data_IF_972976712216
#
_entry.id   IF_972976712216
#
_cell.length_a   1.000
_cell.length_b   1.000
_cell.length_c   1.000
_cell.angle_alpha   90.00
_cell.angle_beta   90.00
_cell.angle_gamma   90.00
#
_symmetry.space_group_name_H-M   'P 1'
#
loop_
_entity.id
_entity.type
_entity.pdbx_description
1 polymer ?
#
# COMPACT_ATOMS: atom_id res chain seq x y z
N UNK A 1 -28.31 -11.31 -7.50
CA UNK A 1 -27.24 -10.58 -7.73
C UNK A 1 -26.96 -8.71 -7.32
N UNK A 2 -26.45 -8.39 -6.00
CA UNK A 2 -26.69 -7.02 -5.69
C UNK A 2 -25.50 -5.95 -6.37
N UNK A 3 -26.34 -4.80 -6.56
CA UNK A 3 -25.22 -4.11 -7.56
C UNK A 3 -24.92 -3.13 -6.38
N UNK A 4 -23.29 -2.54 -5.98
CA UNK A 4 -22.96 -1.40 -4.94
C UNK A 4 -22.19 -0.46 -6.27
N UNK A 5 -22.41 0.83 -6.07
CA UNK A 5 -22.21 1.56 -6.83
C UNK A 5 -21.34 2.67 -6.31
N UNK A 6 -20.13 3.00 -6.64
CA UNK A 6 -19.15 4.07 -6.17
C UNK A 6 -18.56 4.72 -7.19
N UNK A 7 -18.42 6.29 -6.85
CA UNK A 7 -17.48 7.16 -7.73
C UNK A 7 -16.05 6.69 -6.46
N UNK A 8 -14.97 6.20 -8.14
CA UNK A 8 -13.71 6.15 -7.21
C UNK A 8 -12.59 7.20 -7.88
N UNK A 9 -12.31 7.91 -6.89
CA UNK A 9 -11.52 8.85 -6.96
C UNK A 9 -9.67 8.76 -6.94
N UNK A 10 -9.12 9.31 -7.74
CA UNK A 10 -7.28 9.16 -7.36
C UNK A 10 -7.10 10.83 -6.47
N UNK A 11 -6.39 10.62 -5.14
CA UNK A 11 -6.15 11.29 -4.63
C UNK A 11 -4.79 12.55 -4.48
N UNK A 12 -3.89 11.00 -5.42
CA UNK A 12 -2.83 11.68 -5.72
C UNK A 12 -2.27 11.09 -7.10
N UNK A 13 -1.94 11.62 -7.93
CA UNK A 13 -1.51 11.27 -9.48
C UNK A 13 -1.08 9.47 -9.50
N UNK A 14 -1.90 8.97 -10.30
CA UNK A 14 -1.67 7.32 -10.56
C UNK A 14 -0.75 7.14 -11.58
N UNK A 15 0.18 6.22 -11.49
CA UNK A 15 1.14 5.41 -12.56
C UNK A 15 0.37 4.22 -13.04
N UNK A 16 -1.14 4.01 -13.77
CA UNK A 16 -1.47 2.67 -13.82
C UNK A 16 -1.08 2.24 -15.71
N UNK A 17 -0.39 2.11 -15.55
CA UNK A 17 0.29 1.56 -17.02
C UNK A 17 -0.33 0.81 -18.22
N UNK A 18 -0.99 1.18 -19.30
CA UNK A 18 -1.28 -0.11 -20.03
C UNK A 18 -0.30 -0.68 -21.01
N UNK A 19 -0.85 -1.31 -21.77
CA UNK A 19 0.29 -1.85 -22.89
C UNK A 19 1.46 -1.26 -23.25
N UNK A 20 1.46 -0.18 -23.26
CA UNK A 20 2.57 0.74 -23.63
C UNK A 20 2.66 1.67 -22.55
N UNK A 21 2.66 1.36 -21.29
CA UNK A 21 3.08 1.89 -20.20
C UNK A 21 2.90 3.30 -19.89
N UNK A 22 1.60 3.63 -20.98
CA UNK A 22 0.85 4.82 -20.68
C UNK A 22 -0.45 4.64 -19.49
N UNK A 23 -0.79 6.09 -18.62
CA UNK A 23 -1.86 5.73 -17.73
C UNK A 23 -3.02 5.44 -18.31
N UNK A 24 -3.72 4.29 -17.57
CA UNK A 24 -5.37 4.30 -18.32
C UNK A 24 -6.25 3.96 -17.06
N UNK A 25 -7.21 4.40 -17.00
CA UNK A 25 -8.42 3.97 -16.17
C UNK A 25 -8.64 2.31 -17.07
N UNK A 26 -8.57 1.56 -15.91
CA UNK A 26 -9.19 0.18 -16.82
C UNK A 26 -9.38 -0.82 -15.64
N UNK A 27 -10.34 -1.69 -15.58
CA UNK A 27 -10.86 -2.58 -14.46
C UNK A 27 -9.83 -3.85 -13.79
N UNK A 28 -8.93 -4.53 -14.78
CA UNK A 28 -7.86 -5.43 -13.98
C UNK A 28 -6.95 -4.83 -12.72
N UNK A 29 -6.19 -3.58 -12.43
CA UNK A 29 -5.95 -2.93 -11.47
C UNK A 29 -6.75 -2.82 -10.20
N UNK A 30 -8.09 -2.61 -10.60
CA UNK A 30 -9.24 -2.61 -9.77
C UNK A 30 -9.44 -3.85 -8.89
N UNK A 31 -9.20 -4.85 -9.38
CA UNK A 31 -9.62 -6.19 -9.04
C UNK A 31 -8.25 -6.79 -8.60
N UNK A 32 -7.18 -6.24 -8.64
CA UNK A 32 -6.02 -6.43 -7.76
C UNK A 32 -6.03 -6.08 -6.70
N UNK A 33 -6.61 -4.48 -6.73
CA UNK A 33 -6.45 -4.38 -5.10
C UNK A 33 -7.73 -4.50 -4.03
N UNK A 34 -8.75 -5.37 -4.58
CA UNK A 34 -9.74 -5.88 -4.24
C UNK A 34 -9.47 -7.63 -3.93
N UNK A 35 -8.99 -7.96 -4.30
CA UNK A 35 -8.12 -9.31 -3.80
C UNK A 35 -7.19 -9.31 -3.11
N UNK A 36 -6.51 -8.02 -3.06
CA UNK A 36 -5.36 -7.41 -2.26
C UNK A 36 -5.85 -7.09 -0.60
N UNK A 37 -6.95 -6.26 -0.72
CA UNK A 37 -7.55 -6.51 1.40
C UNK A 37 -8.31 -7.19 0.82
N UNK A 38 -9.06 -7.58 0.18
CA UNK A 38 -9.70 -8.76 0.61
C UNK A 38 -9.35 -10.27 1.10
N UNK A 39 -7.95 -9.97 0.44
CA UNK A 39 -6.85 -11.29 1.54
C UNK A 39 -6.74 -10.69 3.10
N UNK A 40 -6.81 -9.50 3.52
CA UNK A 40 -6.64 -8.53 4.51
C UNK A 40 -7.56 -9.12 5.63
N UNK A 41 -9.08 -8.90 4.59
CA UNK A 41 -10.04 -8.86 5.63
C UNK A 41 -10.34 -10.09 5.95
N UNK A 42 -10.38 -11.37 5.06
CA UNK A 42 -10.27 -12.68 5.31
C UNK A 42 -9.04 -13.78 5.70
N UNK A 43 -8.29 -13.40 6.14
CA UNK A 43 -6.63 -14.10 6.54
C UNK A 43 -7.34 -14.15 7.69
N UNK A 44 -8.00 -13.72 8.94
CA UNK A 44 -8.12 -14.83 10.02
C UNK A 44 -9.52 -15.69 10.20
N UNK A 45 -10.34 -15.74 9.55
CA UNK A 45 -11.29 -16.66 9.32
C UNK A 45 -10.73 -17.67 8.50
N UNK A 46 -9.50 -17.45 7.72
CA UNK A 46 -8.73 -18.47 7.31
C UNK A 46 -7.78 -19.30 8.21
N UNK A 47 -7.51 -18.73 9.74
CA UNK A 47 -6.55 -19.19 10.23
C UNK A 47 -5.01 -18.49 10.10
N UNK A 48 -4.57 -17.34 9.36
CA UNK A 48 -3.84 -17.20 8.96
C UNK A 48 -3.07 -18.05 7.45
N UNK A 49 -3.75 -19.41 7.13
CA UNK A 49 -3.08 -20.28 6.28
C UNK A 49 -3.72 -19.47 4.58
N UNK A 50 -2.35 -19.44 4.09
CA UNK A 50 -2.48 -18.98 2.84
C UNK A 50 -2.81 -20.10 1.92
N UNK A 51 -3.03 -21.30 1.98
CA UNK A 51 -3.35 -22.28 0.86
C UNK A 51 -5.29 -22.22 1.05
N UNK A 52 -5.80 -21.98 2.56
CA UNK A 52 -6.90 -22.06 2.54
C UNK A 52 -7.64 -20.43 2.07
N UNK A 53 -7.03 -19.90 2.12
CA UNK A 53 -6.89 -17.99 1.85
C UNK A 53 -6.78 -17.95 -0.23
N UNK A 54 -6.33 -18.71 -0.33
CA UNK A 54 -5.90 -19.23 -1.36
C UNK A 54 -7.28 -19.56 -2.36
N UNK A 55 -7.32 -20.82 -1.82
CA UNK A 55 -8.66 -21.61 -2.38
C UNK A 55 -9.76 -21.07 -2.45
N UNK A 56 -10.50 -20.33 -0.96
CA UNK A 56 -11.46 -19.35 -0.64
C UNK A 56 -11.03 -18.02 -1.49
N UNK A 57 -10.31 -17.16 -2.26
CA UNK A 57 -9.98 -16.28 -3.10
C UNK A 57 -10.14 -17.08 -4.49
N UNK A 58 -10.04 -17.98 -5.12
CA UNK A 58 -9.80 -18.57 -6.22
C UNK A 58 -11.67 -18.90 -6.39
N UNK A 59 -12.16 -19.46 -4.81
CA UNK A 59 -14.12 -19.70 -5.00
C UNK A 59 -14.85 -18.28 -5.46
N UNK A 60 -14.03 -17.14 -5.18
CA UNK A 60 -14.87 -15.85 -5.34
C UNK A 60 -14.48 -15.32 -6.20
N UNK A 61 -12.89 -15.32 -6.31
CA UNK A 61 -12.86 -13.98 -7.42
C UNK A 61 -12.50 -14.70 -9.19
N UNK A 62 -12.52 -16.45 -9.28
CA UNK A 62 -12.58 -17.23 -10.29
C UNK A 62 -10.95 -18.11 -10.41
N UNK A 63 -10.69 -19.05 -10.56
CA UNK A 63 -9.47 -19.66 -10.69
C UNK A 63 -9.75 -20.97 -12.05
N UNK A 64 -8.58 -21.09 -12.15
CA UNK A 64 -7.83 -22.43 -13.07
C UNK A 64 -7.35 -23.56 -12.69
N UNK A 65 -6.96 -24.12 -11.33
CA UNK A 65 -5.73 -24.56 -10.27
C UNK A 65 -6.25 -25.47 -9.62
N UNK A 66 -7.57 -25.05 -9.10
CA UNK A 66 -7.85 -25.58 -7.56
C UNK A 66 -8.59 -27.36 -8.27
N UNK A 67 -8.23 -28.11 -7.29
CA UNK A 67 -8.61 -29.51 -7.59
C UNK A 67 -9.90 -30.15 -6.91
N UNK A 68 -10.46 -30.77 -7.60
CA UNK A 68 -11.49 -32.04 -6.43
C UNK A 68 -10.71 -32.71 -6.04
N UNK A 69 -12.12 -33.56 -5.15
CA UNK A 69 -11.65 -34.56 -4.12
C UNK A 69 -11.09 -36.01 -5.20
N UNK A 70 -11.01 -36.07 -6.27
CA UNK A 70 -10.54 -36.78 -7.30
C UNK A 70 -9.04 -36.46 -7.44
N UNK A 71 -8.87 -35.42 -7.30
CA UNK A 71 -7.26 -34.45 -7.81
C UNK A 71 -7.28 -34.13 -9.25
N UNK A 72 -8.62 -33.85 -9.86
CA UNK A 72 -8.76 -33.34 -11.45
C UNK A 72 -8.58 -31.88 -10.82
N UNK A 73 -7.91 -31.33 -11.64
CA UNK A 73 -7.69 -29.72 -12.13
C UNK A 73 -9.32 -29.43 -12.53
N UNK A 74 -9.79 -28.20 -12.11
CA UNK A 74 -11.18 -27.76 -12.59
C UNK A 74 -10.96 -26.12 -12.85
N UNK A 75 -12.07 -25.53 -13.33
CA UNK A 75 -11.97 -23.87 -13.63
C UNK A 75 -13.35 -23.05 -13.11
N UNK A 76 -13.59 -22.12 -12.60
CA UNK A 76 -14.61 -21.80 -12.57
C UNK A 76 -14.58 -20.05 -12.98
N UNK A 77 -15.56 -19.09 -13.49
CA UNK A 77 -15.71 -17.98 -13.50
C UNK A 77 -15.86 -17.36 -12.24
N UNK A 78 -15.40 -15.90 -12.13
CA UNK A 78 -15.57 -14.84 -11.12
C UNK A 78 -17.22 -14.90 -10.20
N UNK A 79 -17.20 -14.45 -9.29
CA UNK A 79 -18.57 -14.83 -8.46
C UNK A 79 -19.01 -13.39 -8.14
N UNK A 80 -17.88 -12.67 -8.79
CA UNK A 80 -18.33 -11.16 -8.60
C UNK A 80 -18.19 -10.60 -10.02
N UNK A 81 -19.12 -9.38 -10.30
CA UNK A 81 -18.53 -8.53 -11.36
C UNK A 81 -18.41 -7.47 -11.35
N UNK A 82 -16.88 -6.71 -11.77
CA UNK A 82 -16.69 -5.18 -11.94
C UNK A 82 -16.69 -4.91 -13.06
N UNK A 83 -17.27 -3.77 -12.90
CA UNK A 83 -16.87 -2.52 -13.82
C UNK A 83 -16.92 -1.16 -13.74
N UNK A 84 -15.63 -0.53 -14.51
CA UNK A 84 -15.67 1.02 -14.43
C UNK A 84 -16.79 1.62 -15.42
N UNK A 85 -17.33 2.70 -15.28
CA UNK A 85 -18.13 3.38 -16.52
C UNK A 85 -17.49 3.29 -17.87
N UNK A 86 -16.42 3.28 -17.62
CA UNK A 86 -15.59 3.54 -18.89
C UNK A 86 -13.78 3.14 -18.67
N UNK A 87 -13.34 2.69 -20.17
CA UNK A 87 -11.71 3.06 -20.06
C UNK A 87 -11.40 3.39 -20.97
N UNK A 88 -10.71 4.87 -20.80
CA UNK A 88 -9.82 5.45 -20.87
C UNK A 88 -8.58 5.81 -20.41
N UNK A 89 -7.83 6.94 -21.35
CA UNK A 89 -6.05 7.31 -20.74
C UNK A 89 -6.69 8.25 -19.71
N UNK A 90 -5.40 8.59 -18.86
CA UNK A 90 -5.47 9.71 -18.25
C UNK A 90 -5.31 11.32 -18.98
N UNK A 91 -5.14 12.38 -17.76
CA UNK A 91 -5.58 13.67 -18.75
C UNK A 91 -3.80 13.97 -18.08
N UNK A 92 -3.23 13.62 -17.31
CA UNK A 92 -1.66 14.30 -17.11
C UNK A 92 -0.49 14.19 -18.06
N UNK A 93 -0.75 15.43 -19.03
CA UNK A 93 0.35 15.19 -19.75
C UNK A 93 1.86 15.73 -19.60
N UNK A 94 2.10 16.47 -18.39
CA UNK A 94 2.84 17.17 -18.11
C UNK A 94 2.77 16.77 -16.58
N UNK A 95 4.75 16.64 -16.13
CA UNK A 95 4.76 16.61 -14.59
C UNK A 95 5.04 18.08 -14.19
N UNK A 96 4.06 18.42 -12.83
CA UNK A 96 4.26 20.08 -11.97
C UNK A 96 5.21 20.02 -11.61
N UNK A 97 5.06 21.02 -10.72
CA UNK A 97 6.61 21.33 -9.75
C UNK A 97 7.04 20.03 -9.01
N UNK A 98 8.14 19.99 -8.71
CA UNK A 98 8.68 19.19 -7.58
C UNK A 98 9.25 19.62 -6.56
N UNK A 99 8.77 19.56 -5.44
CA UNK A 99 8.56 20.36 -4.27
C UNK A 99 10.26 20.25 -3.56
N UNK A 100 10.83 20.50 -3.30
CA UNK A 100 12.48 19.95 -2.94
C UNK A 100 12.53 19.49 -1.36
N UNK A 101 12.96 18.33 -1.08
CA UNK A 101 13.21 18.13 0.14
C UNK A 101 14.64 17.50 0.60
N UNK A 102 15.37 18.03 1.61
CA UNK A 102 16.54 17.55 2.18
C UNK A 102 16.78 16.07 2.07
N UNK A 103 18.06 15.95 1.71
CA UNK A 103 18.33 14.44 1.86
C UNK A 103 20.10 14.71 2.18
N UNK A 104 20.32 14.26 3.72
CA UNK A 104 21.67 14.34 3.78
C UNK A 104 22.58 13.17 3.51
N UNK A 105 21.77 11.87 3.03
CA UNK A 105 23.28 11.20 2.33
C UNK A 105 23.01 11.29 0.55
N UNK A 106 22.70 12.23 0.21
CA UNK A 106 23.46 12.58 -1.05
C UNK A 106 23.82 13.95 -1.51
N UNK A 107 25.13 13.31 -2.00
CA UNK A 107 26.26 14.55 -2.14
C UNK A 107 27.10 14.40 -1.06
N UNK A 108 28.28 15.07 -1.15
CA UNK A 108 29.14 15.30 -0.12
C UNK A 108 28.47 15.91 1.42
N UNK A 109 27.75 16.74 1.35
CA UNK A 109 27.10 17.51 2.56
C UNK A 109 25.57 17.62 2.90
N UNK A 110 24.86 16.43 2.11
CA UNK A 110 23.37 16.30 1.07
C UNK A 110 23.06 17.61 0.67
N UNK A 111 22.08 17.13 0.10
CA UNK A 111 20.89 18.57 -0.66
C UNK A 111 19.78 18.46 -0.74
N UNK A 112 19.20 19.44 -1.07
CA UNK A 112 17.87 19.18 -1.43
C UNK A 112 17.89 18.13 -2.92
N UNK A 113 16.65 17.64 -2.63
CA UNK A 113 15.86 16.71 -3.90
C UNK A 113 14.32 17.17 -4.60
N UNK A 114 14.23 16.77 -5.41
CA UNK A 114 12.62 16.56 -5.91
C UNK A 114 12.39 15.57 -5.06
N UNK A 115 11.00 15.76 -4.19
CA UNK A 115 10.19 15.18 -2.98
C UNK A 115 9.74 13.97 -4.26
N UNK A 116 9.04 14.48 -4.99
CA UNK A 116 8.36 13.74 -5.74
C UNK A 116 9.10 12.59 -6.58
N UNK A 117 10.06 13.13 -7.34
CA UNK A 117 10.66 12.45 -7.81
C UNK A 117 11.60 10.84 -7.11
N UNK A 118 11.55 11.47 -5.74
CA UNK A 118 12.24 11.21 -4.88
C UNK A 118 11.35 9.47 -4.43
N UNK A 119 9.85 9.92 -4.32
CA UNK A 119 8.85 9.11 -4.21
C UNK A 119 8.39 8.11 -5.05
N UNK A 120 8.82 8.74 -6.48
CA UNK A 120 8.21 8.07 -7.87
C UNK A 120 9.48 7.82 -8.94
N UNK A 121 10.66 7.47 -8.43
CA UNK A 121 11.45 7.44 -9.32
C UNK A 121 10.91 6.38 -10.27
N UNK A 122 11.55 6.18 -11.84
CA UNK A 122 10.81 5.13 -12.69
C UNK A 122 9.81 5.60 -13.65
N UNK A 123 8.30 5.78 -12.73
CA UNK A 123 7.57 6.81 -13.79
C UNK A 123 7.60 8.15 -13.61
N UNK A 124 8.86 8.38 -12.73
CA UNK A 124 9.00 10.13 -12.74
C UNK A 124 10.65 9.94 -12.77
N UNK A 125 11.35 10.43 -14.13
CA UNK A 125 12.37 10.47 -14.15
C UNK A 125 13.19 11.72 -14.09
N UNK A 126 14.40 12.26 -14.21
CA UNK A 126 15.00 13.74 -13.82
C UNK A 126 15.83 14.11 -15.29
N UNK A 127 15.84 14.79 -16.37
CA UNK A 127 16.26 15.41 -17.11
C UNK A 127 17.26 16.63 -16.54
N UNK A 128 18.65 16.91 -16.75
CA UNK A 128 19.35 17.92 -16.90
C UNK A 128 18.71 18.96 -17.62
N UNK A 129 18.58 20.01 -16.30
CA UNK A 129 17.84 21.41 -17.51
C UNK A 129 16.68 21.22 -17.04
N UNK A 130 15.47 20.58 -17.66
CA UNK A 130 13.97 20.14 -17.85
C UNK A 130 13.25 19.96 -15.97
N UNK A 131 14.55 19.47 -15.37
CA UNK A 131 13.79 18.79 -13.96
C UNK A 131 12.88 17.79 -14.13
N UNK A 132 12.44 16.93 -13.21
CA UNK A 132 11.35 16.50 -12.86
C UNK A 132 10.04 16.35 -13.82
N UNK A 133 10.36 15.05 -14.60
CA UNK A 133 9.06 14.78 -15.33
C UNK A 133 8.61 13.03 -15.88
N UNK A 134 7.25 13.20 -16.51
CA UNK A 134 6.68 12.12 -16.86
C UNK A 134 7.82 11.05 -17.68
N UNK A 135 8.09 10.09 -17.44
CA UNK A 135 8.62 8.85 -18.45
C UNK A 135 8.01 8.55 -19.45
N UNK A 136 6.57 8.03 -19.16
CA UNK A 136 5.52 7.99 -20.35
C UNK A 136 4.18 8.79 -19.65
N UNK A 137 3.49 9.35 -20.91
CA UNK A 137 2.32 10.07 -20.97
C UNK A 137 1.40 9.17 -21.34
N UNK A 138 -0.03 9.59 -21.28
CA UNK A 138 -0.44 10.86 -19.88
C UNK A 138 -0.32 9.51 -18.66
N UNK A 139 -0.25 10.29 -17.83
CA UNK A 139 -0.62 9.67 -16.22
C UNK A 139 -2.01 10.17 -15.80
N UNK A 140 -2.39 8.82 -14.73
CA UNK A 140 -3.97 9.79 -14.18
C UNK A 140 -3.37 10.43 -13.40
N UNK A 141 -4.41 12.33 -13.72
CA UNK A 141 -4.20 13.14 -12.39
C UNK A 141 -4.72 12.95 -11.53
N UNK A 142 -4.61 13.73 -10.25
CA UNK A 142 -4.98 13.66 -9.15
C UNK A 142 -6.46 14.31 -9.37
N UNK A 143 -7.53 14.05 -8.26
CA UNK A 143 -9.13 14.29 -8.50
C UNK A 143 -9.81 13.74 -9.72
N UNK A 144 -9.30 12.95 -10.36
CA UNK A 144 -9.65 12.18 -11.73
C UNK A 144 -10.68 11.38 -11.00
N UNK A 145 -11.88 11.69 -11.10
CA UNK A 145 -12.71 10.73 -10.60
C UNK A 145 -13.44 9.20 -11.93
N UNK A 146 -13.92 8.32 -11.47
CA UNK A 146 -14.86 7.77 -12.51
C UNK A 146 -15.95 7.13 -12.22
N UNK A 147 -17.05 6.53 -12.36
CA UNK A 147 -18.06 5.15 -11.43
C UNK A 147 -17.67 4.01 -12.03
N UNK A 148 -17.50 3.40 -10.61
CA UNK A 148 -17.45 2.15 -10.38
C UNK A 148 -18.39 1.03 -9.94
N UNK A 149 -18.72 -0.17 -10.11
CA UNK A 149 -19.86 -0.91 -10.31
C UNK A 149 -19.41 -2.34 -9.99
N UNK A 150 -19.59 -2.68 -8.38
CA UNK A 150 -19.50 -4.13 -8.17
C UNK A 150 -20.44 -4.99 -7.84
N UNK A 151 -21.09 -6.26 -8.60
CA UNK A 151 -21.78 -6.93 -8.38
C UNK A 151 -21.49 -8.03 -7.62
N UNK A 152 -22.32 -8.21 -6.70
CA UNK A 152 -22.14 -9.14 -5.03
C UNK A 152 -23.24 -10.16 -5.05
N UNK A 153 -22.59 -11.36 -4.79
CA UNK A 153 -23.95 -12.38 -4.28
C UNK A 153 -23.92 -11.97 -2.62
N UNK A 154 -25.39 -12.56 -2.31
CA UNK A 154 -25.93 -12.23 -0.81
C UNK A 154 -24.75 -12.53 0.31
N UNK A 155 -24.23 -14.10 -0.28
CA UNK A 155 -22.72 -14.47 0.73
C UNK A 155 -21.63 -13.62 0.85
N UNK A 156 -21.36 -13.07 -0.04
CA UNK A 156 -19.85 -12.65 0.07
C UNK A 156 -19.92 -10.73 0.30
N UNK A 157 -21.47 -10.26 0.33
CA UNK A 157 -21.48 -9.33 0.46
C UNK A 157 -20.71 -8.37 1.61
N UNK A 158 -21.08 -8.52 3.07
CA UNK A 158 -20.31 -8.40 3.88
C UNK A 158 -18.77 -8.44 3.73
N UNK A 159 -18.26 -9.33 3.58
CA UNK A 159 -16.54 -8.95 3.11
C UNK A 159 -16.03 -8.37 1.91
N UNK A 160 -17.19 -8.05 1.24
CA UNK A 160 -16.56 -7.35 0.23
C UNK A 160 -17.28 -5.92 0.52
N UNK A 161 -17.93 -4.93 1.23
CA UNK A 161 -18.14 -3.80 1.80
C UNK A 161 -16.77 -3.87 2.43
N UNK A 162 -16.47 -4.42 3.87
CA UNK A 162 -15.66 -4.16 4.20
C UNK A 162 -13.90 -4.14 3.38
N UNK A 163 -14.09 -4.99 2.36
CA UNK A 163 -12.75 -4.71 1.62
C UNK A 163 -12.96 -3.61 1.02
N UNK A 164 -14.02 -2.88 0.53
CA UNK A 164 -14.13 -1.82 -0.18
C UNK A 164 -14.33 -0.65 0.88
N UNK A 165 -14.45 -0.73 1.96
CA UNK A 165 -13.69 0.28 3.35
C UNK A 165 -12.43 0.72 3.74
N UNK A 166 -11.77 -1.00 3.54
CA UNK A 166 -10.41 -0.95 3.42
C UNK A 166 -9.38 0.01 2.46
N UNK A 167 -9.99 -0.31 1.27
CA UNK A 167 -9.51 0.21 0.19
C UNK A 167 -9.71 2.18 0.18
N UNK A 168 -11.12 2.29 0.85
CA UNK A 168 -10.99 3.57 0.62
C UNK A 168 -10.20 4.48 1.68
N UNK A 169 -10.16 3.60 3.22
CA UNK A 169 -8.95 4.04 3.89
C UNK A 169 -7.72 3.92 3.68
N UNK A 170 -7.77 2.61 2.90
CA UNK A 170 -5.64 2.48 2.68
C UNK A 170 -5.05 2.36 1.23
N UNK A 171 -6.34 1.77 0.43
CA UNK A 171 -6.15 1.76 -0.88
C UNK A 171 -5.17 2.60 -1.65
N UNK A 172 -4.03 2.16 -2.56
CA UNK A 172 -3.32 2.89 -3.74
C UNK A 172 -3.29 2.39 -4.66
N UNK A 173 -3.15 2.65 -6.02
CA UNK A 173 -2.89 1.60 -7.24
C UNK A 173 -1.92 1.97 -8.31
N UNK A 174 -1.40 1.63 -9.08
CA UNK A 174 -0.33 1.33 -10.15
C UNK A 174 0.84 1.20 -9.29
N UNK A 175 2.27 2.14 -10.43
CA UNK A 175 3.51 2.45 -10.08
C UNK A 175 3.70 3.05 -9.17
N UNK A 176 4.56 2.87 -8.06
CA UNK A 176 4.63 3.27 -6.63
C UNK A 176 3.83 3.67 -5.55
N UNK A 177 2.62 2.68 -5.92
CA UNK A 177 1.64 3.19 -4.68
C UNK A 177 1.86 3.21 -3.59
N UNK A 178 2.69 1.93 -3.09
CA UNK A 178 2.98 1.99 -1.29
C UNK A 178 3.97 3.16 -0.95
N UNK A 179 4.04 4.15 -2.10
CA UNK A 179 5.23 5.52 -1.68
C UNK A 179 3.81 6.50 -1.13
N UNK A 180 2.56 6.20 -1.56
CA UNK A 180 1.55 7.50 -1.77
C UNK A 180 0.92 7.75 -3.29
N UNK A 181 1.79 7.35 -4.38
CA UNK A 181 1.40 7.65 -5.55
C UNK A 181 0.11 6.50 -5.56
N UNK A 182 -0.86 7.32 -6.47
CA UNK A 182 -2.33 6.51 -6.67
C UNK A 182 -3.05 5.98 -5.77
N UNK A 183 -2.95 7.05 -4.41
CA UNK A 183 -3.91 6.96 -3.39
C UNK A 183 -5.41 6.85 -3.94
N UNK A 184 -6.77 6.60 -3.82
CA UNK A 184 -7.95 6.58 -4.17
C UNK A 184 -9.04 6.54 -2.96
N UNK A 185 -9.97 7.84 -3.36
CA UNK A 185 -10.94 7.61 -2.18
C UNK A 185 -12.06 6.83 -3.02
N UNK A 186 -13.21 6.45 -2.26
CA UNK A 186 -14.32 5.99 -2.76
C UNK A 186 -15.80 6.67 -2.12
N UNK A 187 -16.49 6.96 -2.65
CA UNK A 187 -17.69 7.68 -2.70
C UNK A 187 -19.00 6.98 -3.28
N UNK A 188 -19.90 6.52 -2.22
CA UNK A 188 -21.36 5.79 -2.32
C UNK A 188 -21.98 6.41 -3.51
N UNK A 189 -22.79 6.30 -4.43
CA UNK A 189 -23.54 6.61 -5.12
C UNK A 189 -24.99 6.71 -5.20
N UNK A 190 -25.24 5.64 -3.86
CA UNK A 190 -26.58 5.10 -3.57
C UNK A 190 -26.58 5.08 -2.04
N UNK A 191 -27.48 5.79 -1.32
CA UNK A 191 -27.60 6.24 0.17
C UNK A 191 -28.38 4.95 0.31
N UNK A 192 -29.34 5.10 -0.45
CA UNK A 192 -30.77 4.20 0.17
C UNK A 192 -30.56 2.36 0.26
N UNK A 193 -29.68 2.35 -0.76
CA UNK A 193 -29.32 0.68 -1.53
C UNK A 193 -28.12 -0.07 -1.06
N UNK A 194 -27.18 0.74 -0.64
CA UNK A 194 -25.47 0.39 -0.20
C UNK A 194 -24.78 1.03 1.18
N UNK A 195 -24.26 0.16 1.52
CA UNK A 195 -23.02 0.00 2.70
C UNK A 195 -22.58 1.15 2.85
N UNK A 196 -23.08 2.64 2.71
CA UNK A 196 -22.30 3.50 3.04
C UNK A 196 -20.67 3.51 3.67
N UNK A 197 -19.51 3.78 3.32
CA UNK A 197 -18.25 3.85 3.40
C UNK A 197 -17.87 5.24 5.03
N UNK A 198 -17.61 4.14 5.85
CA UNK A 198 -17.29 5.63 6.86
C UNK A 198 -16.05 6.61 6.24
N UNK A 199 -16.33 7.51 6.58
CA UNK A 199 -15.37 8.52 6.21
C UNK A 199 -14.08 8.32 6.80
N UNK A 200 -13.51 9.36 5.97
CA UNK A 200 -11.49 9.37 6.43
C UNK A 200 -11.70 9.82 7.52
N UNK A 201 -12.01 10.71 8.04
CA UNK A 201 -11.95 11.60 9.79
C UNK A 201 -12.73 10.30 10.36
N UNK A 202 -13.41 9.29 10.32
CA UNK A 202 -13.53 8.48 11.26
C UNK A 202 -11.78 7.76 11.94
N UNK A 203 -10.90 7.10 10.53
CA UNK A 203 -9.51 6.72 10.79
C UNK A 203 -8.80 7.91 11.13
N UNK A 204 -9.16 9.04 10.69
CA UNK A 204 -8.34 10.44 11.27
C UNK A 204 -8.46 10.63 12.39
N UNK A 205 -9.64 10.35 13.21
CA UNK A 205 -10.28 11.11 14.60
C UNK A 205 -9.89 9.90 15.85
N UNK A 206 -10.23 8.44 15.01
CA UNK A 206 -9.41 7.33 15.70
C UNK A 206 -10.54 6.39 16.13
N UNK A 207 -11.73 7.05 15.77
CA UNK A 207 -13.26 6.38 15.70
C UNK A 207 -12.97 4.87 14.93
N UNK A 208 -12.05 4.40 13.81
CA UNK A 208 -12.25 3.48 13.63
C UNK A 208 -11.43 1.99 14.23
N UNK A 209 -10.84 2.83 14.92
CA UNK A 209 -9.66 1.51 15.65
C UNK A 209 -10.19 0.73 16.04
N UNK A 210 -11.33 0.38 16.97
CA UNK A 210 -11.66 -0.62 17.63
C UNK A 210 -12.18 -1.63 16.32
N UNK A 211 -12.53 -0.93 15.32
CA UNK A 211 -12.77 -1.98 13.90
C UNK A 211 -12.03 -2.34 13.59
N UNK A 212 -11.06 -1.28 13.14
CA UNK A 212 -9.57 -2.01 12.49
C UNK A 212 -8.63 -3.13 13.15
N UNK A 213 -8.73 -3.07 14.69
CA UNK A 213 -8.05 -4.30 15.64
C UNK A 213 -8.66 -5.19 15.56
N UNK A 214 -9.90 -5.75 14.84
CA UNK A 214 -10.19 -7.04 14.41
C UNK A 214 -9.45 -7.65 13.50
N UNK A 215 -9.06 -6.38 12.64
CA UNK A 215 -8.39 -7.46 11.34
C UNK A 215 -6.57 -7.12 11.61
N UNK A 216 -6.09 -7.04 12.86
CA UNK A 216 -4.85 -6.76 13.16
C UNK A 216 -4.17 -8.04 14.03
N UNK A 217 -3.01 -8.07 13.63
CA UNK A 217 -2.13 -8.90 14.47
C UNK A 217 -0.86 -8.33 15.04
N UNK A 218 -0.06 -8.84 16.53
CA UNK A 218 0.80 -8.31 16.93
C UNK A 218 2.08 -8.34 15.86
N UNK A 219 3.01 -7.71 16.09
CA UNK A 219 4.23 -7.26 14.75
C UNK A 219 4.82 -8.57 14.77
N UNK A 220 5.39 -9.65 15.96
CA UNK A 220 5.93 -10.43 16.26
C UNK A 220 5.29 -11.97 15.17
N UNK A 221 4.11 -11.95 15.44
CA UNK A 221 3.12 -12.99 14.89
C UNK A 221 3.20 -12.73 13.30
N UNK A 222 3.39 -11.55 12.83
CA UNK A 222 3.29 -11.11 11.71
C UNK A 222 4.36 -11.72 11.09
N UNK A 223 5.50 -11.40 11.42
CA UNK A 223 6.86 -11.91 10.84
C UNK A 223 7.09 -12.98 10.62
N UNK A 224 6.23 -14.13 11.40
CA UNK A 224 5.90 -15.98 11.38
C UNK A 224 5.58 -15.98 10.02
N UNK A 225 5.10 -15.37 8.78
CA UNK A 225 4.59 -15.64 7.89
C UNK A 225 4.88 -14.43 6.62
N UNK A 226 5.77 -14.91 5.79
CA UNK A 226 6.29 -14.23 4.87
C UNK A 226 5.27 -13.16 3.34
N UNK A 227 3.54 -13.08 3.83
CA UNK A 227 2.93 -12.67 2.97
C UNK A 227 2.41 -11.90 3.98
N UNK A 228 1.67 -10.09 3.58
CA UNK A 228 1.00 -9.20 4.35
C UNK A 228 -0.36 -9.92 4.62
N UNK A 229 -0.80 -9.83 6.03
CA UNK A 229 -2.25 -10.50 6.58
C UNK A 229 -3.09 -9.93 7.06
N UNK A 230 -2.22 -8.56 7.67
CA UNK A 230 -2.84 -8.08 8.80
C UNK A 230 -2.05 -6.55 8.91
N UNK A 231 -2.95 -5.55 9.40
CA UNK A 231 -2.34 -4.58 10.46
C UNK A 231 -1.16 -4.98 11.17
N UNK A 232 -0.37 -4.64 11.36
CA UNK A 232 0.32 -4.96 12.51
C UNK A 232 -0.07 -3.93 13.72
N UNK A 233 -0.14 -4.39 15.07
CA UNK A 233 -0.31 -3.95 16.31
C UNK A 233 1.36 -4.44 17.44
N UNK A 234 1.61 -2.52 17.98
CA UNK A 234 2.68 -2.94 19.00
C UNK A 234 2.10 -2.86 20.25
N UNK A 235 2.06 -3.19 21.31
CA UNK A 235 1.13 -2.79 22.45
C UNK A 235 0.10 -2.53 22.47
N UNK A 236 -0.68 -3.41 21.80
CA UNK A 236 -2.61 -3.48 21.23
C UNK A 236 -2.53 -2.19 20.49
N UNK A 237 -1.59 -1.36 20.08
CA UNK A 237 -1.86 -0.36 19.37
C UNK A 237 -1.61 -0.52 18.12
N UNK A 238 -2.38 -0.20 17.11
CA UNK A 238 -1.83 -0.57 15.43
C UNK A 238 -0.82 0.87 14.94
N UNK A 239 -0.39 -0.01 14.29
CA UNK A 239 0.94 0.45 13.74
C UNK A 239 0.17 1.47 12.35
N UNK A 240 -0.02 2.36 12.49
CA UNK A 240 -0.79 3.40 11.41
C UNK A 240 -1.02 4.82 12.54
N UNK A 241 -0.47 5.82 11.58
CA UNK A 241 -0.35 7.04 11.84
C UNK A 241 -0.50 7.91 10.84
N UNK A 242 -0.79 9.24 11.31
CA UNK A 242 -1.32 9.83 10.44
C UNK A 242 -0.19 11.83 10.71
N UNK A 243 0.05 12.14 9.07
CA UNK A 243 0.64 13.43 9.92
C UNK A 243 0.34 14.42 10.95
N UNK A 244 1.35 15.44 11.61
CA UNK A 244 1.06 15.85 12.84
C UNK A 244 -0.60 17.36 12.19
N UNK A 245 0.19 17.79 10.84
CA UNK A 245 -0.43 18.72 10.14
C UNK A 245 -1.46 18.11 9.39
N UNK A 246 -2.42 18.70 8.20
CA UNK A 246 -2.93 18.96 7.30
C UNK A 246 -2.34 19.83 6.06
N UNK A 247 -2.32 19.49 5.30
CA UNK A 247 -1.88 20.10 3.81
C UNK A 247 -3.26 20.36 3.30
N UNK A 248 -2.64 21.68 2.26
CA UNK A 248 -3.85 22.15 1.28
C UNK A 248 -3.95 21.63 0.10
N UNK A 249 -2.76 20.43 -0.41
CA UNK A 249 -2.23 19.62 -1.59
C UNK A 249 -1.89 18.93 -2.18
N UNK A 250 -2.18 17.72 -2.52
CA UNK A 250 -1.57 16.53 -3.00
C UNK A 250 -0.24 16.75 -2.65
N UNK A 251 0.20 17.80 -3.65
CA UNK A 251 1.84 18.02 -3.70
C UNK A 251 2.77 18.10 -2.05
N UNK A 252 1.93 19.15 -1.41
CA UNK A 252 2.96 19.12 0.16
C UNK A 252 2.89 18.27 0.58
N UNK A 253 1.46 17.19 0.38
CA UNK A 253 1.49 15.98 1.48
C UNK A 253 2.22 15.36 0.66
N UNK A 254 2.77 14.87 -0.44
CA UNK A 254 3.60 13.87 -0.78
C UNK A 254 5.33 14.24 -0.69
N UNK A 255 5.52 15.70 -0.42
CA UNK A 255 6.79 16.05 0.31
C UNK A 255 7.09 15.90 1.53
N UNK A 256 5.81 15.95 2.47
CA UNK A 256 5.81 15.51 3.86
C UNK A 256 6.37 13.82 3.81
N UNK A 257 5.63 13.17 2.92
CA UNK A 257 5.27 11.55 2.48
C UNK A 257 7.48 11.38 2.58
N UNK A 258 7.61 12.62 1.60
CA UNK A 258 9.45 12.06 0.94
C UNK A 258 10.38 12.57 2.27
N UNK A 259 9.84 13.46 2.80
CA UNK A 259 10.70 13.81 4.30
C UNK A 259 10.41 12.89 5.10
N UNK A 260 9.76 12.29 5.75
CA UNK A 260 9.35 11.06 6.46
C UNK A 260 10.15 9.84 6.52
N UNK A 261 9.88 9.77 4.67
CA UNK A 261 10.52 8.49 4.09
C UNK A 261 12.35 8.56 4.40
N UNK A 262 12.86 9.40 4.36
CA UNK A 262 14.14 10.32 4.49
C UNK A 262 14.67 10.18 5.53
N UNK A 263 13.52 10.48 7.05
CA UNK A 263 13.89 10.36 8.33
C UNK A 263 14.24 8.63 8.81
N UNK A 264 13.01 7.90 8.72
CA UNK A 264 13.55 6.89 8.90
C UNK A 264 14.70 5.69 8.09
N UNK A 265 14.48 6.01 6.71
CA UNK A 265 15.48 5.52 6.18
C UNK A 265 16.94 5.76 5.91
N UNK A 266 17.41 6.62 6.45
CA UNK A 266 18.77 7.37 6.81
C UNK A 266 19.00 7.10 8.40
N UNK A 267 18.40 6.42 8.94
CA UNK A 267 18.79 5.98 10.72
C UNK A 267 19.15 4.42 9.86
N UNK A 268 18.95 3.73 9.24
CA UNK A 268 19.47 1.91 8.68
C UNK A 268 20.63 2.26 8.17
N UNK A 269 21.14 1.18 8.28
CA UNK A 269 22.26 0.94 7.96
C UNK A 269 22.10 0.23 6.08
N UNK A 270 22.82 -0.35 5.40
CA UNK A 270 22.93 -0.51 4.68
C UNK A 270 24.34 -0.72 3.68
N UNK A 271 24.99 -2.12 4.42
CA UNK A 271 26.14 -2.16 3.85
C UNK A 271 26.10 -3.19 2.57
N UNK A 272 27.08 -3.06 1.89
CA UNK A 272 27.83 -3.36 0.72
C UNK A 272 28.09 -4.77 0.99
N UNK A 273 27.56 -6.45 0.35
CA UNK A 273 27.73 -7.53 0.49
C UNK A 273 26.87 -8.46 1.93
N UNK A 274 26.53 -7.30 2.83
CA UNK A 274 25.74 -8.28 3.68
C UNK A 274 24.21 -7.42 4.08
N UNK A 275 22.98 -8.48 4.46
CA UNK A 275 21.67 -8.10 4.76
C UNK A 275 22.24 -6.91 6.14
N UNK A 276 21.16 -5.92 5.86
CA UNK A 276 21.54 -4.78 6.94
C UNK A 276 19.99 -4.29 7.06
N UNK A 277 19.83 -3.28 7.92
CA UNK A 277 19.01 -2.75 8.27
C UNK A 277 18.02 -2.45 7.42
N UNK A 278 18.46 -1.66 6.85
CA UNK A 278 17.55 -0.83 5.60
C UNK A 278 16.39 -1.95 4.27
N UNK A 279 18.14 -3.34 4.61
CA UNK A 279 17.59 -4.50 3.65
C UNK A 279 15.98 -5.24 3.93
N UNK A 280 15.84 -5.44 5.18
CA UNK A 280 14.43 -6.01 5.70
C UNK A 280 13.52 -5.12 5.82
N UNK A 281 13.19 -3.61 5.24
CA UNK A 281 12.51 -2.70 5.07
C UNK A 281 11.81 -3.18 3.64
N UNK A 282 13.45 -3.26 2.51
CA UNK A 282 12.45 -3.61 1.28
C UNK A 282 13.56 -4.04 0.35
N UNK A 283 13.58 -4.40 -0.27
CA UNK A 283 15.15 -5.00 -1.46
C UNK A 283 14.49 -4.86 -3.09
N UNK A 284 15.45 -4.36 -3.77
CA UNK A 284 16.75 -4.19 -3.75
C UNK A 284 16.77 -2.64 -3.33
N UNK A 285 18.09 -2.73 -2.26
CA UNK A 285 18.79 -1.07 -2.25
C UNK A 285 19.26 -0.26 -3.10
N UNK A 286 19.20 0.78 -3.46
CA UNK A 286 20.33 1.20 -4.70
C UNK A 286 21.36 1.24 -3.95
N UNK A 287 22.53 0.60 -4.93
CA UNK A 287 24.13 0.76 -4.85
C UNK A 287 24.53 -0.45 -3.45
N UNK A 288 23.59 -0.78 -2.57
CA UNK A 288 23.67 -1.64 -1.38
C UNK A 288 23.06 -2.96 -1.93
N UNK A 289 23.70 -3.82 -2.51
CA UNK A 289 23.71 -5.30 -2.55
C UNK A 289 23.90 -6.06 -1.63
N UNK A 290 23.45 -7.24 -1.36
CA UNK A 290 23.59 -8.47 -0.24
C UNK A 290 23.90 -9.41 -1.41
N UNK A 291 25.08 -9.99 -0.83
CA UNK A 291 25.72 -11.28 -1.23
C UNK A 291 24.70 -12.61 -0.76
N UNK A 292 24.79 -13.24 -1.84
CA UNK A 292 24.08 -14.39 -1.60
C UNK A 292 21.89 -14.30 -2.19
N UNK A 293 21.99 -12.79 -2.48
CA UNK A 293 20.95 -12.44 -3.07
C UNK A 293 20.92 -11.57 -4.81
N UNK A 294 22.14 -11.94 -4.80
CA UNK A 294 22.87 -12.23 -6.38
C UNK A 294 23.06 -13.24 -7.07
N UNK A 295 21.98 -13.34 -8.48
CA UNK A 295 22.48 -14.23 -9.39
C UNK A 295 23.47 -13.38 -11.01
N UNK A 296 24.60 -14.48 -11.08
CA UNK A 296 25.31 -13.12 -12.20
C UNK A 296 25.65 -11.84 -12.04
N UNK A 297 25.46 -11.28 -10.67
CA UNK A 297 25.40 -10.16 -10.08
C UNK A 297 24.15 -9.04 -10.31
N UNK A 298 23.12 -9.50 -10.60
CA UNK A 298 22.04 -8.85 -10.20
C UNK A 298 21.08 -9.20 -9.53
N UNK A 299 20.03 -8.67 -9.14
CA UNK A 299 19.00 -8.74 -7.95
C UNK A 299 18.08 -9.65 -8.72
N UNK A 300 17.82 -11.29 -8.34
CA UNK A 300 16.82 -12.25 -8.88
C UNK A 300 15.52 -11.90 -8.12
N UNK A 301 16.00 -11.34 -6.47
CA UNK A 301 14.87 -12.00 -5.77
C UNK A 301 14.33 -10.54 -5.08
N UNK A 302 13.32 -9.95 -4.28
CA UNK A 302 12.87 -8.68 -4.39
C UNK A 302 12.13 -8.61 -2.96
N UNK A 303 12.79 -7.69 -2.27
CA UNK A 303 11.29 -7.57 -1.03
C UNK A 303 10.94 -6.61 -1.19
N UNK A 304 9.42 -6.75 -1.20
CA UNK A 304 8.16 -5.39 -1.10
C UNK A 304 8.74 -5.11 -0.10
N UNK A 305 8.48 -3.72 0.04
CA UNK A 305 8.21 -2.54 1.26
C UNK A 305 7.03 -2.72 1.86
N UNK A 306 6.74 -3.36 3.00
CA UNK A 306 5.63 -3.47 3.85
C UNK A 306 5.36 -2.16 4.63
N UNK A 307 6.13 -1.04 4.74
CA UNK A 307 5.57 0.19 5.04
C UNK A 307 5.03 1.18 4.43
N UNK A 308 3.66 1.18 4.13
CA UNK A 308 2.86 1.63 3.19
C UNK A 308 2.74 3.36 3.56
N UNK A 309 2.42 3.95 2.77
CA UNK A 309 1.89 5.23 2.83
C UNK A 309 0.52 5.42 1.75
N UNK A 310 -0.38 6.51 2.27
CA UNK A 310 -1.07 6.95 1.74
C UNK A 310 -1.49 8.47 1.91
N UNK A 311 -1.90 9.22 0.77
CA UNK A 311 -2.57 10.62 1.11
C UNK A 311 -4.35 10.22 1.04
N UNK A 312 -4.71 11.21 1.87
CA UNK A 312 -6.39 10.96 1.87
C UNK A 312 -6.81 12.34 2.45
N UNK A 313 -7.91 12.58 2.08
CA UNK A 313 -8.86 13.92 2.31
C UNK A 313 -9.78 13.96 3.18
N UNK A 314 -9.54 14.88 3.95
CA UNK A 314 -10.78 15.14 5.36
C UNK A 314 -12.20 15.78 4.41
N UNK A 315 -12.91 15.74 5.25
CA UNK A 315 -14.21 16.54 4.73
C UNK A 315 -14.14 18.26 4.51
N UNK A 316 -12.96 18.53 5.09
CA UNK A 316 -12.81 19.87 4.50
C UNK A 316 -12.06 20.19 3.06
N UNK A 317 -11.53 19.31 2.55
CA UNK A 317 -10.88 18.71 1.55
C UNK A 317 -9.24 19.35 1.71
N UNK A 318 -9.25 19.14 2.85
CA UNK A 318 -7.35 19.17 3.54
C UNK A 318 -6.93 17.17 3.24
N UNK A 319 -5.80 17.41 3.48
CA UNK A 319 -4.84 16.64 2.57
C UNK A 319 -3.66 15.79 4.20
N UNK A 320 -4.29 14.62 4.64
CA UNK A 320 -3.17 14.17 5.32
C UNK A 320 -2.45 13.08 5.01
N UNK A 321 -1.63 12.69 5.72
CA UNK A 321 -0.62 12.01 4.74
C UNK A 321 -0.41 10.50 5.86
N UNK A 322 -1.14 9.69 5.44
CA UNK A 322 -1.44 8.11 6.05
C UNK A 322 0.32 7.13 6.29
N UNK A 323 0.52 6.76 7.08
CA UNK A 323 1.79 5.94 7.23
C UNK A 323 1.05 4.39 7.91
N UNK A 324 0.84 3.75 7.51
CA UNK A 324 0.52 1.67 7.91
C UNK A 324 1.64 1.12 7.72
N UNK A 325 1.49 -0.35 9.04
CA UNK A 325 2.58 -1.19 8.98
C UNK A 325 2.06 -2.17 8.50
N UNK A 326 1.89 -2.99 7.06
CA UNK A 326 1.60 -4.79 6.79
C UNK A 326 2.47 -5.31 6.95
N UNK A 327 3.06 -5.60 8.45
CA UNK A 327 4.48 -6.47 8.51
C UNK A 327 4.22 -8.02 8.01
N UNK A 328 5.15 -8.47 7.27
CA UNK A 328 5.54 -9.56 6.78
C UNK A 328 7.07 -10.04 7.08
N UNK A 329 7.49 -11.62 8.02
CA UNK A 329 8.54 -11.94 7.58
C UNK A 329 9.58 -11.88 6.34
N UNK A 330 10.63 -12.11 6.13
CA UNK A 330 11.59 -11.56 5.02
C UNK A 330 11.43 -13.36 4.73
N UNK A 331 11.12 -13.67 3.04
CA UNK A 331 10.61 -14.31 2.74
C UNK A 331 11.53 -15.81 2.73
N UNK A 332 11.07 -16.94 2.92
CA UNK A 332 11.51 -18.03 3.13
C UNK A 332 13.19 -18.33 1.91
N UNK A 333 12.69 -17.73 0.93
CA UNK A 333 13.84 -18.03 -0.37
C UNK A 333 14.85 -17.16 -0.21
N UNK A 334 14.75 -15.95 0.70
CA UNK A 334 15.55 -14.70 0.96
C UNK A 334 16.65 -15.52 2.05
N UNK A 335 15.66 -16.11 3.20
CA UNK A 335 16.49 -16.54 4.28
C UNK A 335 17.30 -17.55 3.80
N UNK A 336 17.09 -18.48 3.42
CA UNK A 336 17.61 -19.98 2.48
C UNK A 336 19.13 -19.12 2.11
N UNK A 337 18.66 -18.61 0.74
CA UNK A 337 20.39 -17.46 0.57
C UNK A 337 21.29 -17.38 1.39
N UNK A 338 20.76 -16.58 2.26
CA UNK A 338 21.99 -15.76 3.00
C UNK A 338 22.21 -17.46 4.17
N UNK A 339 21.90 -18.23 4.38
CA UNK A 339 22.91 -19.58 4.67
C UNK A 339 22.74 -19.41 6.65
N UNK A 340 23.88 -19.55 7.12
CA UNK A 340 24.55 -19.12 8.13
C UNK A 340 24.24 -17.74 8.92
N UNK A 341 24.03 -16.90 7.95
CA UNK A 341 23.50 -15.16 8.25
C UNK A 341 21.96 -15.16 8.30
N UNK A 342 21.19 -16.11 8.61
CA UNK A 342 19.94 -15.94 8.75
C UNK A 342 19.72 -14.78 9.23
N UNK A 343 18.62 -14.24 9.38
CA UNK A 343 18.34 -12.60 9.83
C UNK A 343 16.88 -13.47 10.90
N UNK A 344 17.18 -13.40 11.97
CA UNK A 344 16.33 -13.94 12.98
C UNK A 344 14.44 -13.10 13.22
N UNK A 345 14.08 -13.43 13.13
CA UNK A 345 12.79 -12.53 13.85
C UNK A 345 13.14 -11.40 14.60
N UNK A 346 13.72 -11.67 15.86
CA UNK A 346 14.15 -10.55 16.84
C UNK A 346 14.65 -9.65 15.87
N UNK A 347 15.79 -10.00 15.31
CA UNK A 347 16.46 -8.70 14.25
C UNK A 347 15.53 -8.15 13.95
N UNK A 348 14.47 -8.91 12.73
CA UNK A 348 13.10 -7.86 12.21
C UNK A 348 12.75 -7.14 13.20
N UNK A 349 12.13 -8.06 14.66
CA UNK A 349 11.56 -7.14 15.67
C UNK A 349 12.42 -5.50 15.86
N UNK A 350 13.67 -5.90 16.25
CA UNK A 350 14.68 -4.63 15.95
C UNK A 350 14.60 -3.77 15.29
N UNK A 351 14.55 -3.95 14.22
CA UNK A 351 14.46 -3.04 12.92
C UNK A 351 13.03 -2.59 12.79
N UNK A 352 11.93 -3.34 12.68
CA UNK A 352 10.32 -2.70 12.92
C UNK A 352 10.38 -1.24 13.87
N UNK A 353 11.15 -2.01 15.37
CA UNK A 353 10.78 -1.00 16.65
C UNK A 353 11.72 0.40 16.31
N UNK A 354 12.74 0.35 15.49
CA UNK A 354 13.58 1.34 15.44
C UNK A 354 13.02 2.56 14.08
N UNK A 355 12.41 1.80 13.24
CA UNK A 355 11.04 2.70 12.24
C UNK A 355 10.15 2.83 13.21
N UNK A 356 9.59 1.78 13.88
CA UNK A 356 8.53 2.46 14.55
C UNK A 356 8.52 3.54 15.68
N UNK A 357 9.32 3.62 15.91
CA UNK A 357 10.22 4.89 16.82
C UNK A 357 10.60 5.81 16.06
N UNK A 358 11.07 6.17 15.15
CA UNK A 358 11.12 7.05 14.27
C UNK A 358 9.79 7.65 13.72
N UNK A 359 8.69 6.69 12.98
CA UNK A 359 7.51 7.25 12.86
C UNK A 359 6.48 7.87 14.05
N UNK A 360 6.69 7.56 15.54
CA UNK A 360 6.45 8.08 16.69
C UNK A 360 6.69 9.63 17.28
N UNK A 361 7.76 9.77 16.11
CA UNK A 361 8.45 11.14 16.58
C UNK A 361 8.15 12.31 15.00
N UNK A 362 7.65 11.67 14.44
CA UNK A 362 7.60 12.48 12.55
C UNK A 362 6.40 12.63 12.58
N UNK A 363 5.33 11.36 13.21
CA UNK A 363 3.89 11.56 13.00
C UNK A 363 3.55 11.44 14.10
N UNK A 364 1.98 11.44 13.97
CA UNK A 364 1.19 10.87 15.39
C UNK A 364 0.30 9.77 15.45
N UNK A 365 0.67 8.67 15.91
CA UNK A 365 0.17 7.26 16.31
C UNK A 365 -1.22 7.93 16.53
N UNK A 366 -2.06 6.95 15.47
CA UNK A 366 -3.54 6.87 15.71
C UNK A 366 -4.18 6.05 16.52
N UNK A 367 -5.16 6.69 17.44
CA UNK A 367 -5.23 5.82 18.97
C UNK A 367 -6.60 6.06 18.93
N UNK A 368 -7.19 4.75 19.56
CA UNK A 368 -8.97 4.80 19.63
C UNK A 368 -9.26 5.77 20.44
N UNK A 369 -10.47 6.95 19.96
CA UNK A 369 -11.42 7.34 20.92
C UNK A 369 -11.37 6.84 22.33
N UNK A 370 -11.19 7.38 23.24
CA UNK A 370 -11.62 6.72 24.74
C UNK A 370 -12.91 7.50 24.69
N UNK A 371 -14.22 6.90 23.82
CA UNK A 371 -15.59 7.35 24.16
C UNK A 371 -15.68 6.99 26.41
N UNK A 372 -16.08 7.97 26.32
CA UNK A 372 -16.13 7.97 27.74
C UNK A 372 -16.79 6.71 28.48
N UNK A 373 -16.04 6.17 29.19
CA UNK A 373 -16.66 4.76 30.16
C UNK A 373 -17.62 5.97 31.05
N UNK A 374 -19.05 5.93 31.35
CA UNK A 374 -20.16 6.60 31.47
C UNK A 374 -19.43 6.30 32.93
#
# INVERSE_FOLDING_TARGET
MKRLEYTVQFVTPAFLGNAFQQGQWRTPPFKALLRQWWRVVKARECDYDHSRLREAEGCLFGHAWLKDQSGKQWAMQSRIRLRLAEWRGGRMQQWQNDPPVFHKEVGISGRKIGSHLYLGYGPLTFKRHKGTGLKQTPAIDANEAIGFNLGVTAQDESDLQRTLQFIHWFGTLGGRSRNGWGSVSLESLNQQNGFNLAPTDSILSGKAIQELLKFSRPLADCLQLDWPHAIGTSNERLLLWKSRFHFDSWSQAMQELARIKIAFRTKLDAPVGKAGDRHILAYPVTNHKVNGWLENGRDTNRLANQLRFKVVQDKNNKYWCLAFHLPCGLPEMLQEKLGPNKISTDDQLRVWNKVHGILDKEMKRIQGTQEGRP
#
